data_IF_290674387623
#
_entry.id   IF_290674387623
#
_cell.length_a   1.000
_cell.length_b   1.000
_cell.length_c   1.000
_cell.angle_alpha   90.00
_cell.angle_beta   90.00
_cell.angle_gamma   90.00
#
_symmetry.space_group_name_H-M   'P 1'
#
loop_
_entity.id
_entity.type
_entity.pdbx_description
1 polymer ?
#
# COMPACT_ATOMS: atom_id res chain seq x y z
N UNK A 1 1.36 -9.15 -9.97
CA UNK A 1 0.33 -8.40 -11.08
C UNK A 1 -0.26 -6.75 -10.18
N UNK A 2 -1.07 -7.50 -8.99
CA UNK A 2 -1.48 -6.53 -8.19
C UNK A 2 -0.39 -5.20 -7.44
N UNK A 3 0.81 -6.57 -7.04
CA UNK A 3 1.62 -5.24 -6.50
C UNK A 3 2.28 -4.30 -7.16
N UNK A 4 2.05 -4.68 -8.13
CA UNK A 4 3.20 -3.54 -9.18
C UNK A 4 1.80 -3.10 -9.47
N UNK A 5 0.74 -3.07 -9.66
CA UNK A 5 -0.20 -1.82 -9.84
C UNK A 5 -0.56 -0.93 -8.91
N UNK A 6 0.05 -1.63 -7.72
CA UNK A 6 -0.43 -0.67 -6.74
C UNK A 6 0.25 0.45 -6.68
N UNK A 7 1.80 -0.17 -7.11
CA UNK A 7 3.14 0.90 -7.25
C UNK A 7 2.68 1.52 -8.05
N UNK A 8 1.99 1.11 -9.18
CA UNK A 8 1.89 2.63 -10.35
C UNK A 8 0.84 3.22 -10.08
N UNK A 9 -0.51 2.80 -8.93
CA UNK A 9 -1.06 3.66 -8.58
C UNK A 9 -0.82 4.83 -7.38
N UNK A 10 0.24 4.33 -6.51
CA UNK A 10 1.25 5.27 -5.72
C UNK A 10 1.19 4.67 -4.44
N UNK A 11 0.93 3.49 -4.30
CA UNK A 11 1.34 2.77 -2.84
C UNK A 11 3.10 2.10 -2.91
N UNK A 12 3.86 2.27 -2.09
CA UNK A 12 3.71 2.95 -0.57
C UNK A 12 3.78 4.27 -0.88
N UNK A 13 3.81 5.51 0.08
CA UNK A 13 4.30 6.39 0.02
C UNK A 13 4.35 6.58 1.33
N UNK A 14 5.61 7.47 1.43
CA UNK A 14 7.12 7.30 2.76
C UNK A 14 6.50 8.13 3.95
N UNK A 15 4.95 8.12 3.69
CA UNK A 15 4.37 8.91 5.15
C UNK A 15 3.17 7.81 5.47
N UNK A 16 3.26 6.76 4.97
CA UNK A 16 2.57 5.45 5.57
C UNK A 16 3.43 5.18 7.25
N UNK A 17 2.64 4.27 7.45
CA UNK A 17 2.32 4.15 9.65
C UNK A 17 3.79 3.48 9.18
N UNK A 18 3.68 2.34 8.47
CA UNK A 18 4.57 1.08 8.65
C UNK A 18 5.73 0.94 7.18
N UNK A 19 5.86 2.33 7.03
CA UNK A 19 6.77 2.77 5.60
C UNK A 19 8.30 1.78 6.16
N UNK A 20 8.62 0.51 4.83
CA UNK A 20 9.48 -0.20 5.17
C UNK A 20 11.00 0.96 4.49
N UNK A 21 11.91 1.74 5.49
CA UNK A 21 12.44 1.99 4.98
C UNK A 21 13.79 1.82 4.25
N UNK A 22 14.22 0.37 4.36
CA UNK A 22 15.23 -0.18 3.94
C UNK A 22 14.36 -0.79 2.77
N UNK A 23 13.49 -0.88 2.28
CA UNK A 23 12.69 -1.53 1.02
C UNK A 23 11.52 -0.15 0.43
N UNK A 24 12.37 0.85 -0.69
CA UNK A 24 11.25 1.67 -0.56
C UNK A 24 9.98 1.51 -1.37
N UNK A 25 8.79 1.65 -1.37
CA UNK A 25 7.58 1.48 -1.50
C UNK A 25 6.82 0.55 -0.79
N UNK A 26 7.19 0.17 -0.09
CA UNK A 26 6.83 -1.33 0.74
C UNK A 26 6.32 -1.12 2.37
N UNK A 27 5.25 -1.75 2.72
CA UNK A 27 5.29 -1.70 4.06
C UNK A 27 6.08 -3.05 5.14
N UNK A 28 6.38 -3.04 6.36
CA UNK A 28 7.33 -3.91 7.13
C UNK A 28 6.47 -5.05 8.14
N UNK A 29 5.33 -4.29 8.92
CA UNK A 29 4.68 -5.17 9.73
C UNK A 29 3.79 -6.08 9.53
N UNK A 30 2.88 -6.77 8.25
CA UNK A 30 2.32 -7.76 8.49
C UNK A 30 2.88 -8.29 7.10
N UNK A 31 3.40 -9.83 6.92
CA UNK A 31 3.90 -10.53 5.79
C UNK A 31 2.16 -10.92 5.10
N UNK A 32 1.35 -10.90 5.22
CA UNK A 32 -0.14 -10.84 4.10
C UNK A 32 -0.23 -9.67 3.65
N UNK A 33 0.39 -8.27 3.92
CA UNK A 33 -0.07 -7.31 3.32
C UNK A 33 0.31 -7.39 1.56
N UNK A 34 -0.26 -7.15 0.77
CA UNK A 34 0.06 -6.50 -0.68
C UNK A 34 1.37 -6.04 -0.75
N UNK A 35 1.57 -5.19 -0.13
CA UNK A 35 3.01 -4.18 -0.59
C UNK A 35 3.66 -4.60 0.55
N UNK A 36 3.72 -5.89 1.28
CA UNK A 36 4.78 -6.07 2.34
C UNK A 36 6.18 -6.17 1.21
N UNK A 37 7.41 -6.00 1.92
CA UNK A 37 8.79 -5.91 1.74
C UNK A 37 9.73 -7.38 1.38
N UNK A 38 8.80 -8.06 2.95
CA UNK A 38 9.61 -9.59 2.78
C UNK A 38 9.61 -9.92 1.77
N UNK A 39 10.56 -11.04 1.26
CA UNK A 39 10.68 -11.84 0.26
C UNK A 39 9.35 -13.23 -0.23
N UNK A 40 8.74 -13.28 0.86
CA UNK A 40 7.04 -14.37 1.37
C UNK A 40 6.45 -13.82 1.88
N UNK A 41 5.40 -13.75 0.69
CA UNK A 41 4.08 -13.55 1.25
C UNK A 41 3.15 -14.26 2.25
N UNK A 42 2.22 -13.99 3.05
CA UNK A 42 1.92 -15.18 3.61
C UNK A 42 0.53 -15.31 3.15
N UNK A 43 -0.22 -15.74 3.10
CA UNK A 43 -1.81 -16.78 2.68
C UNK A 43 -3.23 -16.52 3.79
N UNK A 44 -3.96 -15.87 3.50
CA UNK A 44 -4.52 -14.95 2.08
C UNK A 44 -3.37 -13.39 2.15
N UNK A 45 -3.35 -13.18 0.89
CA UNK A 45 -2.54 -12.26 0.51
C UNK A 45 -4.36 -11.28 0.97
N UNK A 46 -3.96 -9.96 1.81
CA UNK A 46 -4.80 -9.29 2.12
C UNK A 46 -3.88 -7.59 1.66
N UNK A 47 -5.34 -6.69 1.59
CA UNK A 47 -5.21 -5.34 1.35
C UNK A 47 -4.97 -4.67 1.95
N UNK A 48 -3.98 -3.70 2.78
CA UNK A 48 -3.47 -2.53 3.55
C UNK A 48 -4.71 -2.97 4.60
N UNK A 49 -4.51 -4.24 5.71
CA UNK A 49 -5.02 -4.53 6.79
C UNK A 49 -5.30 -3.37 7.87
N UNK A 50 -6.30 -3.23 8.26
CA UNK A 50 -6.26 -1.85 9.31
C UNK A 50 -6.42 -0.97 8.38
N UNK A 51 -5.81 -0.64 7.01
CA UNK A 51 -6.19 0.83 6.43
C UNK A 51 -5.47 1.82 6.63
N UNK A 52 -4.24 1.76 7.50
CA UNK A 52 -3.51 2.48 8.40
C UNK A 52 -1.60 2.81 6.97
N UNK A 53 -2.10 2.24 6.24
CA UNK A 53 -0.57 2.32 5.14
C UNK A 53 -0.88 3.41 3.75
N UNK A 54 -1.55 2.87 2.86
CA UNK A 54 -1.32 3.35 1.78
C UNK A 54 -3.19 3.24 0.54
N UNK A 55 -3.59 2.17 1.36
CA UNK A 55 -5.33 2.48 0.56
C UNK A 55 -6.75 2.41 1.55
N UNK A 56 -7.38 3.39 1.21
CA UNK A 56 -8.82 4.32 2.07
C UNK A 56 -7.91 4.48 3.52
N UNK A 57 -7.52 4.83 3.64
CA UNK A 57 -6.06 4.60 5.46
C UNK A 57 -7.07 6.25 5.60
N UNK A 58 -6.48 7.41 6.88
CA UNK A 58 -6.81 8.37 7.38
C UNK A 58 -5.93 9.21 7.50
N UNK A 59 -4.53 8.84 6.90
CA UNK A 59 -3.49 9.68 7.20
C UNK A 59 -3.21 10.88 6.71
N UNK A 60 -3.28 11.99 7.53
CA UNK A 60 -3.32 13.47 6.29
C UNK A 60 -2.32 14.03 5.99
N UNK A 61 -2.60 14.23 4.80
CA UNK A 61 -1.42 14.94 4.04
C UNK A 61 -0.54 13.54 3.26
N UNK A 62 -0.79 12.25 3.06
CA UNK A 62 -0.33 11.00 2.52
C UNK A 62 -1.38 10.97 1.32
N UNK A 63 -0.57 10.24 0.40
CA UNK A 63 -1.47 9.66 -0.63
C UNK A 63 -1.94 8.56 -0.57
N UNK A 64 -3.18 9.02 -0.99
CA UNK A 64 -4.35 7.59 -0.96
C UNK A 64 -4.59 7.08 -2.19
N UNK A 65 -3.81 5.63 -2.11
CA UNK A 65 -3.96 4.91 -3.41
C UNK A 65 -5.26 5.03 -4.00
N UNK A 66 -6.83 4.67 -2.87
CA UNK A 66 -8.14 4.42 -3.41
C UNK A 66 -8.47 6.08 -4.16
N UNK A 67 -7.82 7.29 -4.31
CA UNK A 67 -7.54 8.37 -4.78
C UNK A 67 -7.18 8.22 -6.14
N UNK A 68 -6.32 7.54 -6.56
CA UNK A 68 -6.45 7.01 -7.95
C UNK A 68 -6.82 7.01 -9.27
N UNK A 69 -6.54 8.27 -9.95
CA UNK A 69 -7.81 8.05 -11.22
C UNK A 69 -7.78 6.72 -11.88
N UNK A 70 -6.53 5.69 -11.34
CA UNK A 70 -7.23 4.77 -12.34
C UNK A 70 -7.91 3.40 -11.95
N UNK A 71 -8.42 4.45 -10.73
CA UNK A 71 -9.07 2.95 -9.61
C UNK A 71 -10.69 3.69 -9.69
N UNK A 72 -10.93 4.43 -9.76
CA UNK A 72 -12.12 5.13 -10.59
C UNK A 72 -12.28 6.44 -11.38
N UNK A 73 -12.70 6.02 -12.53
CA UNK A 73 -12.78 7.36 -13.43
C UNK A 73 -13.78 8.03 -13.02
N UNK A 74 -12.96 9.37 -12.88
CA UNK A 74 -14.06 10.43 -12.70
C UNK A 74 -14.88 11.11 -13.68
N UNK A 75 -16.67 10.15 -13.49
CA UNK A 75 -17.30 10.83 -14.49
C UNK A 75 -17.83 12.15 -14.06
#
# INVERSE_FOLDING_TARGET
MAHELFHAFGAVAPCATNYASDHAAHVDDDPNDLMYSGGRFGIPIELDERRDDYFDHKIPGCVDTADSLYLEPRC
#
